data_IF_060080885442
#
_entry.id   IF_060080885442
#
_cell.length_a   1.000
_cell.length_b   1.000
_cell.length_c   1.000
_cell.angle_alpha   90.00
_cell.angle_beta   90.00
_cell.angle_gamma   90.00
#
_symmetry.space_group_name_H-M   'P 1'
#
loop_
_entity.id
_entity.type
_entity.pdbx_description
1 polymer ?
#
# COMPACT_ATOMS: atom_id res chain seq x y z
N UNK A 1 -10.96 27.83 -4.87
CA UNK A 1 -10.55 26.93 -5.79
C UNK A 1 -9.87 25.35 -5.07
N UNK A 2 -10.90 24.12 -5.45
CA UNK A 2 -10.93 22.82 -4.95
C UNK A 2 -9.78 22.40 -5.58
N UNK A 3 -8.66 22.34 -4.85
CA UNK A 3 -7.60 20.98 -5.13
C UNK A 3 -8.14 19.57 -5.35
N UNK A 4 -7.80 19.28 -6.68
CA UNK A 4 -8.36 18.22 -7.53
C UNK A 4 -7.23 17.12 -7.43
N UNK A 5 -6.85 16.62 -5.66
CA UNK A 5 -5.86 15.61 -5.20
C UNK A 5 -6.29 14.91 -5.87
N UNK A 6 -6.55 14.45 -6.98
CA UNK A 6 -6.59 12.65 -7.70
C UNK A 6 -6.43 11.83 -6.23
N UNK A 7 -7.81 11.31 -5.54
CA UNK A 7 -7.56 10.25 -4.37
C UNK A 7 -6.62 9.33 -4.79
N UNK A 8 -5.70 9.22 -4.38
CA UNK A 8 -4.30 7.79 -4.76
C UNK A 8 -4.82 6.23 -4.43
N UNK A 9 -5.94 5.99 -4.09
CA UNK A 9 -6.58 5.37 -3.15
C UNK A 9 -6.89 4.17 -4.30
N UNK A 10 -6.80 3.16 -3.91
CA UNK A 10 -7.02 1.79 -4.58
C UNK A 10 -7.79 1.10 -4.11
N UNK A 11 -9.44 0.76 -4.57
CA UNK A 11 -10.40 0.10 -4.02
C UNK A 11 -9.79 -1.57 -3.90
N UNK A 12 -10.41 -2.38 -3.15
CA UNK A 12 -10.40 -3.79 -2.75
C UNK A 12 -11.21 -4.27 -2.14
N UNK A 13 -11.77 -5.89 -2.17
CA UNK A 13 -12.88 -6.11 -1.54
C UNK A 13 -11.83 -6.90 -0.64
N UNK A 14 -12.42 -6.97 0.69
CA UNK A 14 -11.87 -7.34 1.97
C UNK A 14 -13.27 -8.16 2.52
N UNK A 15 -13.86 -8.08 3.67
CA UNK A 15 -14.92 -8.22 4.22
C UNK A 15 -16.25 -6.98 3.48
N UNK A 16 -15.47 -5.90 3.70
CA UNK A 16 -16.39 -4.76 2.78
C UNK A 16 -15.10 -4.52 1.45
N UNK A 17 -15.91 -3.40 0.72
CA UNK A 17 -15.20 -2.29 -0.33
C UNK A 17 -14.39 -1.90 0.93
N UNK A 18 -13.04 -1.44 0.73
CA UNK A 18 -12.54 -0.44 1.13
C UNK A 18 -11.28 -0.19 0.23
N UNK A 19 -10.64 0.81 0.72
CA UNK A 19 -9.53 1.82 0.15
C UNK A 19 -8.25 1.61 0.69
N UNK A 20 -7.46 1.39 -0.09
CA UNK A 20 -6.01 1.60 0.27
C UNK A 20 -5.18 2.41 -0.30
N UNK A 21 -4.83 3.25 0.98
CA UNK A 21 -4.03 5.09 0.71
C UNK A 21 -3.00 4.65 1.63
N UNK A 22 -1.65 5.06 1.23
CA UNK A 22 -0.87 4.87 1.69
C UNK A 22 -0.40 6.50 1.82
N UNK A 23 -0.55 7.13 3.22
CA UNK A 23 -0.48 8.41 3.60
C UNK A 23 1.09 8.30 4.12
N UNK A 24 1.42 9.57 4.87
CA UNK A 24 2.54 9.71 5.46
C UNK A 24 2.43 8.70 6.64
N UNK A 25 1.59 8.17 7.34
CA UNK A 25 1.17 7.51 8.47
C UNK A 25 1.52 6.31 8.18
N UNK A 26 0.93 6.32 7.26
CA UNK A 26 1.17 4.50 6.90
C UNK A 26 2.57 4.36 6.29
N UNK A 27 3.25 5.40 5.75
CA UNK A 27 4.41 5.39 5.67
C UNK A 27 5.46 5.34 6.68
N UNK A 28 5.20 6.40 7.80
CA UNK A 28 6.05 6.07 9.19
C UNK A 28 5.48 4.61 9.55
N UNK A 29 4.45 4.15 9.98
CA UNK A 29 4.27 3.18 10.26
C UNK A 29 5.04 1.61 9.73
N UNK A 30 4.92 1.78 8.95
CA UNK A 30 5.91 0.84 8.00
C UNK A 30 7.45 0.93 7.97
N UNK A 31 8.17 1.94 8.06
CA UNK A 31 9.68 2.53 8.17
C UNK A 31 10.08 2.27 9.82
N UNK A 32 8.92 1.95 10.66
CA UNK A 32 9.38 1.87 12.05
C UNK A 32 9.05 0.24 12.38
N UNK A 33 8.21 -0.74 11.34
CA UNK A 33 8.50 -1.77 11.52
C UNK A 33 8.94 -2.63 10.51
N UNK A 34 9.89 -1.83 9.54
CA UNK A 34 10.84 -2.83 9.12
C UNK A 34 12.13 -1.99 8.70
N UNK A 35 12.23 -1.06 9.38
CA UNK A 35 13.62 -0.19 9.32
C UNK A 35 13.88 0.60 8.00
N UNK A 36 13.13 0.40 6.86
CA UNK A 36 12.95 1.83 5.72
C UNK A 36 11.80 1.03 4.93
N UNK A 37 11.01 2.02 3.99
CA UNK A 37 10.30 1.31 3.31
C UNK A 37 10.72 0.66 2.07
N UNK A 38 11.97 0.37 1.74
CA UNK A 38 12.41 -0.23 0.52
C UNK A 38 12.17 -1.67 0.98
N UNK A 39 12.88 -2.16 2.62
CA UNK A 39 12.65 -3.39 2.87
C UNK A 39 11.64 -4.05 3.14
N UNK A 40 10.32 -3.07 3.50
CA UNK A 40 9.35 -3.42 3.91
C UNK A 40 8.89 -4.09 1.73
N UNK A 41 8.96 -3.07 0.63
CA UNK A 41 8.93 -3.70 -0.56
C UNK A 41 9.28 -4.86 -0.84
N UNK A 42 10.36 -4.99 -0.61
CA UNK A 42 11.62 -6.45 -0.95
C UNK A 42 11.09 -7.34 -0.10
N UNK A 43 10.30 -6.87 0.74
CA UNK A 43 9.32 -8.22 1.56
C UNK A 43 8.12 -8.58 0.83
N UNK A 44 7.61 -7.33 0.98
CA UNK A 44 6.17 -7.96 0.03
C UNK A 44 6.16 -8.51 -1.44
N UNK A 45 7.49 -7.98 -2.44
CA UNK A 45 8.04 -8.91 -3.57
C UNK A 45 8.48 -10.58 -3.05
N UNK A 46 8.77 -10.52 -2.09
CA UNK A 46 9.16 -11.90 -1.57
C UNK A 46 8.30 -12.86 -1.70
N UNK A 47 7.10 -12.19 -1.13
CA UNK A 47 5.88 -13.12 -0.70
C UNK A 47 5.36 -13.73 0.58
N UNK A 48 6.53 -12.82 1.62
CA UNK A 48 6.32 -12.97 2.74
C UNK A 48 4.78 -12.41 3.63
N UNK A 49 3.96 -13.53 4.08
CA UNK A 49 2.56 -13.46 4.24
C UNK A 49 2.68 -12.04 5.24
N UNK A 50 3.83 -12.22 6.51
CA UNK A 50 3.79 -11.28 7.39
C UNK A 50 4.13 -9.95 6.64
N UNK A 51 5.19 -9.56 5.68
CA UNK A 51 4.52 -8.21 5.00
C UNK A 51 3.48 -7.77 4.27
N UNK A 52 2.87 -8.84 3.64
CA UNK A 52 1.51 -8.72 3.05
C UNK A 52 0.49 -7.92 4.16
N UNK A 53 0.10 -8.80 5.58
CA UNK A 53 -0.25 -8.48 6.35
C UNK A 53 0.03 -6.84 6.95
N UNK A 54 1.08 -7.06 7.34
CA UNK A 54 1.18 -5.75 7.79
C UNK A 54 1.11 -4.39 7.02
N UNK A 55 1.76 -4.75 5.77
CA UNK A 55 1.30 -3.64 4.55
C UNK A 55 0.17 -3.21 4.28
N UNK A 56 -1.23 -4.43 3.91
CA UNK A 56 -2.28 -4.38 4.04
C UNK A 56 -2.60 -3.66 5.52
N UNK A 57 -2.34 -3.80 6.77
CA UNK A 57 -2.52 -3.03 7.64
C UNK A 57 -2.24 -1.62 7.80
N UNK A 58 -1.08 -0.56 6.87
CA UNK A 58 -0.80 0.69 7.21
C UNK A 58 -1.73 1.04 5.71
N UNK A 59 -2.18 0.15 5.16
CA UNK A 59 -2.78 1.06 3.93
C UNK A 59 -4.50 0.90 4.68
N UNK A 60 -4.98 0.58 5.23
CA UNK A 60 -5.92 0.35 6.21
C UNK A 60 -6.38 1.70 7.32
N UNK A 61 -5.39 1.77 7.74
CA UNK A 61 -5.32 2.82 8.98
C UNK A 61 -5.86 4.30 8.78
N UNK A 62 -6.00 4.72 7.54
CA UNK A 62 -6.86 6.18 7.16
C UNK A 62 -8.24 5.71 7.49
N UNK A 63 -8.72 4.60 6.95
CA UNK A 63 -10.13 3.90 7.43
C UNK A 63 -10.39 3.60 8.76
N UNK A 64 -9.92 3.49 9.64
CA UNK A 64 -9.67 3.03 11.04
C UNK A 64 -7.77 2.79 11.66
N UNK A 65 -7.90 3.71 12.18
CA UNK A 65 -6.89 4.03 13.31
C UNK A 65 -6.67 2.64 13.91
N UNK A 66 -7.71 2.13 14.82
CA UNK A 66 -7.56 1.21 15.81
C UNK A 66 -7.62 -0.39 15.16
N UNK A 67 -7.25 -0.35 13.76
CA UNK A 67 -7.41 -1.37 13.08
C UNK A 67 -6.09 -2.23 13.40
N UNK A 68 -5.89 -3.43 13.89
CA UNK A 68 -4.86 -4.24 14.08
C UNK A 68 -4.11 -5.39 13.11
N UNK A 69 -3.06 -5.50 12.68
CA UNK A 69 -2.93 -6.63 11.90
C UNK A 69 -2.69 -7.95 12.47
N UNK A 70 -3.65 -8.39 13.36
CA UNK A 70 -3.88 -9.43 13.45
C UNK A 70 -5.58 -9.24 12.88
N UNK A 71 -5.87 -8.24 12.64
CA UNK A 71 -7.58 -8.11 12.49
C UNK A 71 -7.59 -7.88 10.85
N UNK A 72 -6.36 -7.53 10.92
CA UNK A 72 -6.30 -7.42 9.11
C UNK A 72 -6.22 -8.63 8.08
N UNK A 73 -5.38 -9.46 9.28
CA UNK A 73 -5.18 -11.12 8.56
C UNK A 73 -6.25 -11.83 8.77
N UNK A 74 -7.40 -11.33 9.47
CA UNK A 74 -8.67 -12.20 9.45
C UNK A 74 -9.45 -11.84 8.50
N UNK A 75 -9.42 -10.56 7.94
CA UNK A 75 -10.19 -9.95 6.89
C UNK A 75 -9.54 -11.36 5.33
N UNK A 76 -8.31 -11.27 5.44
CA UNK A 76 -7.76 -11.89 4.01
C UNK A 76 -7.80 -13.48 4.26
N UNK A 77 -7.94 -14.01 3.17
CA UNK A 77 -8.53 -15.77 2.50
C UNK A 77 -6.95 -15.74 1.89
N UNK A 78 -6.62 -17.06 1.98
CA UNK A 78 -5.19 -17.33 1.52
C UNK A 78 -5.17 -17.53 0.16
N UNK A 79 -6.44 -17.75 -0.17
CA UNK A 79 -6.53 -18.20 -1.90
C UNK A 79 -6.15 -16.41 -2.76
N UNK A 80 -6.79 -15.39 -2.25
CA UNK A 80 -6.40 -13.91 -2.31
C UNK A 80 -5.12 -13.29 -2.50
N UNK A 81 -4.36 -13.82 -2.01
CA UNK A 81 -2.91 -13.58 -1.15
C UNK A 81 -2.19 -12.72 -2.66
N UNK A 82 -2.18 -13.33 -3.84
CA UNK A 82 -1.75 -13.03 -4.98
C UNK A 82 -2.33 -11.59 -5.51
N UNK A 83 -3.64 -11.60 -5.21
CA UNK A 83 -4.93 -10.01 -5.44
C UNK A 83 -3.91 -9.08 -4.80
N UNK A 84 -4.08 -9.47 -3.73
CA UNK A 84 -4.21 -8.43 -2.51
C UNK A 84 -2.57 -7.78 -2.83
N UNK A 85 -2.04 -8.91 -2.95
CA UNK A 85 -0.32 -8.14 -3.30
C UNK A 85 -0.40 -7.40 -5.02
N UNK A 86 -0.78 -7.83 -5.74
CA UNK A 86 -0.99 -6.86 -6.76
C UNK A 86 -1.50 -5.22 -6.59
N UNK A 87 -2.49 -5.48 -5.85
CA UNK A 87 -3.09 -3.94 -5.31
C UNK A 87 -2.84 -3.45 -4.29
N UNK A 88 -1.71 -4.15 -3.39
CA UNK A 88 -0.90 -3.26 -2.60
C UNK A 88 0.15 -2.60 -3.60
N UNK A 89 0.60 -3.73 -4.38
CA UNK A 89 1.71 -3.21 -5.38
C UNK A 89 1.73 -1.62 -6.04
N UNK A 90 0.01 -1.75 -6.29
CA UNK A 90 -0.11 -0.65 -7.23
C UNK A 90 -0.27 0.94 -5.92
N UNK A 91 -1.14 0.50 -4.82
CA UNK A 91 -1.37 1.26 -4.68
C UNK A 91 -0.36 1.86 -3.93
N UNK A 92 1.17 1.51 -3.64
CA UNK A 92 2.55 1.70 -2.92
C UNK A 92 2.84 3.17 -4.12
N UNK A 93 2.82 2.41 -5.36
CA UNK A 93 3.29 2.96 -6.33
C UNK A 93 2.67 4.07 -6.65
N UNK A 94 1.11 4.51 -6.20
CA UNK A 94 1.00 5.76 -6.90
C UNK A 94 0.70 6.25 -5.56
N UNK A 95 1.28 5.85 -4.27
CA UNK A 95 1.51 6.65 -3.63
C UNK A 95 2.77 7.39 -3.29
N UNK A 96 3.50 6.80 -3.49
CA UNK A 96 4.94 6.93 -3.91
C UNK A 96 5.23 8.42 -4.93
N UNK A 97 5.93 9.55 -5.00
CA UNK A 97 6.18 10.36 -6.04
C UNK A 97 6.89 9.62 -7.03
N UNK A 98 6.77 9.53 -8.05
CA UNK A 98 7.62 8.76 -8.93
C UNK A 98 8.40 10.12 -9.39
N UNK A 99 9.53 10.14 -8.85
CA UNK A 99 10.55 11.00 -9.08
C UNK A 99 10.41 11.00 -10.97
N UNK A 100 10.26 11.85 -11.48
CA UNK A 100 10.33 12.00 -13.06
C UNK A 100 11.24 10.93 -13.45
N UNK A 101 11.08 9.99 -13.81
CA UNK A 101 12.43 9.74 -14.68
C UNK A 101 12.23 10.07 -15.87
N UNK A 102 12.80 10.99 -16.34
CA UNK A 102 13.17 11.42 -17.24
C UNK A 102 12.40 11.17 -18.24
N UNK A 103 11.66 11.84 -18.85
CA UNK A 103 10.82 11.87 -20.45
C UNK A 103 11.88 11.84 -21.44
N UNK A 104 12.37 10.35 -22.07
CA UNK A 104 13.56 10.35 -22.85
C UNK A 104 12.20 10.68 -24.71
N UNK A 105 13.23 11.49 -24.89
CA UNK A 105 13.17 11.88 -26.61
C UNK A 105 11.67 12.83 -26.47
N UNK A 106 12.10 14.08 -27.03
CA UNK A 106 11.67 14.22 -28.56
C UNK A 106 13.19 14.83 -28.76
N UNK A 107 13.42 14.79 -30.40
CA UNK A 107 14.94 15.21 -31.08
C UNK A 107 14.94 16.60 -31.49
N UNK A 108 16.11 16.94 -31.53
CA UNK A 108 16.61 17.80 -32.07
C UNK A 108 17.16 17.00 -33.86
#
# INVERSE_FOLDING_TARGET
MANNVKDKSIPIQLDRERNLKFDLNAFIELEEKYGSIDDAFKSLEGGRIKAIRTILWAGLLHEDENLTEKRVGALVTVDKLNEITDKLTEAINKALPTGDPKNPQTPA
#
